data_IF_722259900087
#
_entry.id   IF_722259900087
#
_cell.length_a   1.000
_cell.length_b   1.000
_cell.length_c   1.000
_cell.angle_alpha   90.00
_cell.angle_beta   90.00
_cell.angle_gamma   90.00
#
_symmetry.space_group_name_H-M   'P 1'
#
loop_
_entity.id
_entity.type
_entity.pdbx_description
1 polymer ?
#
# COMPACT_ATOMS: atom_id res chain seq x y z
N UNK A 1 10.12 -21.17 -16.91
CA UNK A 1 9.74 -21.33 -15.45
C UNK A 1 8.19 -22.08 -15.59
N UNK A 2 7.59 -22.88 -14.77
CA UNK A 2 6.47 -23.64 -14.78
C UNK A 2 5.44 -22.58 -13.77
N UNK A 3 3.78 -22.65 -13.98
CA UNK A 3 3.06 -22.37 -13.05
C UNK A 3 3.73 -22.25 -11.80
N UNK A 4 3.38 -21.43 -10.64
CA UNK A 4 3.69 -21.93 -9.13
C UNK A 4 2.36 -21.58 -8.78
N UNK A 5 1.81 -22.59 -7.30
CA UNK A 5 0.92 -22.00 -6.44
C UNK A 5 1.60 -21.27 -5.13
N UNK A 6 1.17 -20.04 -4.98
CA UNK A 6 1.73 -19.57 -4.18
C UNK A 6 0.49 -19.34 -2.74
N UNK A 7 0.88 -19.46 -1.50
CA UNK A 7 -0.04 -19.50 -0.21
C UNK A 7 0.07 -18.27 0.31
N UNK A 8 -0.95 -16.90 0.61
CA UNK A 8 -1.35 -15.98 1.41
C UNK A 8 -2.28 -16.22 2.22
N UNK A 9 -1.92 -16.36 3.38
CA UNK A 9 -2.41 -15.90 4.91
C UNK A 9 -3.04 -14.77 4.78
N UNK A 10 -3.36 -14.07 5.05
CA UNK A 10 -4.23 -12.93 5.68
C UNK A 10 -4.21 -12.60 7.40
N UNK A 11 -3.82 -12.04 7.95
CA UNK A 11 -3.87 -11.43 9.35
C UNK A 11 -5.04 -10.32 9.24
N UNK A 12 -5.30 -9.68 7.93
CA UNK A 12 -6.31 -8.84 8.40
C UNK A 12 -7.26 -8.99 6.88
N UNK A 13 -8.14 -8.30 6.49
CA UNK A 13 -9.19 -9.22 5.34
C UNK A 13 -8.49 -7.86 4.23
N UNK A 14 -8.14 -8.45 2.96
CA UNK A 14 -7.89 -8.33 2.02
C UNK A 14 -9.19 -6.68 1.35
N UNK A 15 -8.76 -6.11 0.58
CA UNK A 15 -9.71 -5.17 0.00
C UNK A 15 -8.96 -4.89 -1.13
N UNK A 16 -10.07 -5.42 -2.61
CA UNK A 16 -10.15 -5.01 -4.29
C UNK A 16 -10.97 -4.05 -4.20
N UNK A 17 -10.76 -2.76 -4.85
CA UNK A 17 -12.07 -2.65 -5.25
C UNK A 17 -12.58 -2.89 -6.33
N UNK A 18 -14.19 -3.61 -7.19
CA UNK A 18 -14.52 -3.63 -7.89
C UNK A 18 -14.95 -2.45 -8.85
N UNK A 19 -15.07 -2.04 -10.08
CA UNK A 19 -16.11 -0.92 -10.51
C UNK A 19 -16.90 0.17 -9.66
N UNK A 20 -17.48 -0.35 -9.28
CA UNK A 20 -18.46 0.21 -7.73
C UNK A 20 -17.46 0.32 -6.62
N UNK A 21 -16.21 0.10 -6.58
CA UNK A 21 -15.55 0.09 -5.40
C UNK A 21 -16.08 -0.86 -3.84
N UNK A 22 -16.76 -1.86 -4.35
CA UNK A 22 -16.76 -2.83 -3.26
C UNK A 22 -15.74 -3.75 -3.38
N UNK A 23 -15.64 -4.82 -2.23
CA UNK A 23 -14.94 -5.88 -2.26
C UNK A 23 -15.62 -7.44 -2.56
N UNK A 24 -16.84 -7.33 -2.93
CA UNK A 24 -17.43 -8.83 -3.63
C UNK A 24 -16.80 -9.90 -4.34
N UNK A 25 -15.59 -9.41 -5.01
CA UNK A 25 -15.11 -10.54 -4.73
C UNK A 25 -13.44 -9.83 -4.87
N UNK A 26 -12.17 -10.41 -5.05
CA UNK A 26 -11.23 -10.33 -5.01
C UNK A 26 -10.90 -10.11 -6.68
N UNK A 27 -10.43 -8.72 -6.72
CA UNK A 27 -10.06 -8.15 -8.07
C UNK A 27 -8.49 -8.14 -7.99
N UNK A 28 -7.71 -8.90 -9.25
CA UNK A 28 -6.59 -9.32 -9.33
C UNK A 28 -5.73 -7.99 -9.51
N UNK A 29 -6.61 -7.32 -10.40
CA UNK A 29 -5.89 -5.76 -11.12
C UNK A 29 -5.44 -4.91 -9.83
N UNK A 30 -6.49 -4.86 -9.18
CA UNK A 30 -6.33 -3.91 -7.36
C UNK A 30 -5.28 -4.47 -7.21
N UNK A 31 -5.17 -5.81 -6.66
CA UNK A 31 -4.14 -6.51 -6.35
C UNK A 31 -3.04 -5.84 -6.76
N UNK A 32 -2.03 -6.27 -7.77
CA UNK A 32 -1.42 -6.01 -8.80
C UNK A 32 -1.28 -4.36 -8.96
N UNK A 33 -2.00 -3.72 -9.27
CA UNK A 33 -1.94 -2.30 -8.55
C UNK A 33 -0.96 -1.37 -7.57
N UNK A 34 -1.56 -2.23 -6.28
CA UNK A 34 -0.83 -2.25 -4.77
C UNK A 34 0.84 -3.01 -5.08
N UNK A 35 0.86 -4.39 -5.68
CA UNK A 35 2.38 -4.84 -5.98
C UNK A 35 3.60 -4.11 -6.75
N UNK A 36 2.64 -2.84 -7.46
CA UNK A 36 3.02 -2.46 -8.80
C UNK A 36 3.43 -1.17 -7.57
N UNK A 37 2.77 -0.54 -6.45
CA UNK A 37 2.65 0.76 -6.00
C UNK A 37 3.96 0.56 -4.75
N UNK A 38 4.31 -0.87 -3.95
CA UNK A 38 5.35 -0.98 -3.12
C UNK A 38 6.38 -0.96 -3.96
N UNK A 39 6.31 -1.73 -5.29
CA UNK A 39 8.12 -1.96 -6.37
C UNK A 39 8.36 -0.38 -6.63
N UNK A 40 7.15 0.22 -7.45
CA UNK A 40 7.75 1.94 -7.33
C UNK A 40 8.42 2.42 -6.32
N UNK A 41 7.57 2.57 -5.23
CA UNK A 41 8.53 2.76 -4.25
C UNK A 41 10.02 2.53 -3.83
N UNK A 42 10.01 1.21 -3.85
CA UNK A 42 11.50 0.40 -3.77
C UNK A 42 12.31 1.12 -5.04
N UNK A 43 11.88 0.74 -6.04
CA UNK A 43 12.52 1.82 -7.34
C UNK A 43 13.21 3.38 -7.45
N UNK A 44 12.18 3.92 -7.01
CA UNK A 44 12.51 5.36 -6.73
C UNK A 44 13.30 5.36 -5.06
N UNK A 45 13.41 4.30 -4.58
CA UNK A 45 14.42 4.55 -2.87
C UNK A 45 15.35 4.10 -3.47
N UNK A 46 16.08 3.20 -4.41
CA UNK A 46 17.17 2.52 -5.06
C UNK A 46 17.73 3.74 -6.34
N UNK A 47 17.35 4.73 -6.33
CA UNK A 47 17.48 5.70 -7.25
C UNK A 47 17.10 5.58 -8.65
N UNK A 48 16.48 4.60 -9.28
CA UNK A 48 15.80 4.36 -10.63
C UNK A 48 14.41 5.11 -10.44
N UNK A 49 14.20 5.28 -12.03
CA UNK A 49 12.80 5.75 -12.57
C UNK A 49 11.72 5.08 -12.36
N UNK A 50 10.56 5.45 -11.94
CA UNK A 50 9.09 5.27 -12.13
C UNK A 50 8.28 6.05 -12.98
N UNK A 51 8.06 5.78 -14.01
CA UNK A 51 7.21 6.46 -14.89
C UNK A 51 5.63 6.89 -13.81
N UNK A 52 4.86 7.82 -14.42
CA UNK A 52 3.35 7.93 -14.21
C UNK A 52 3.07 7.50 -15.20
N UNK A 53 1.53 5.99 -15.13
CA UNK A 53 1.06 5.38 -16.14
C UNK A 53 -0.27 6.07 -16.33
N UNK A 54 -0.38 6.99 -15.54
CA UNK A 54 -1.99 7.91 -15.15
C UNK A 54 -2.17 9.17 -15.97
N UNK A 55 -0.76 9.93 -16.52
CA UNK A 55 -0.28 10.80 -16.77
C UNK A 55 -0.95 11.38 -18.23
N UNK A 56 -1.44 12.18 -18.36
CA UNK A 56 -1.50 12.23 -20.04
C UNK A 56 -0.93 13.37 -20.74
N UNK A 57 0.45 13.22 -20.30
CA UNK A 57 1.40 13.71 -20.91
C UNK A 57 2.32 11.87 -21.57
N UNK A 58 2.45 12.33 -22.80
CA UNK A 58 3.15 10.92 -23.32
C UNK A 58 4.37 10.71 -22.98
N UNK A 59 5.01 11.62 -22.47
CA UNK A 59 6.74 11.80 -22.06
C UNK A 59 6.28 10.60 -20.69
N UNK A 60 5.77 11.55 -19.89
CA UNK A 60 5.62 10.81 -18.47
C UNK A 60 5.39 9.21 -18.40
N UNK A 61 4.59 8.90 -19.48
CA UNK A 61 4.64 7.33 -19.33
C UNK A 61 5.73 6.55 -20.28
N UNK A 62 5.74 5.06 -19.88
CA UNK A 62 6.61 4.10 -20.85
C UNK A 62 5.27 3.73 -21.88
N UNK A 63 6.17 3.13 -23.33
CA UNK A 63 5.91 2.77 -24.33
C UNK A 63 6.81 1.87 -24.80
N UNK A 64 6.65 1.17 -25.10
CA UNK A 64 7.47 -0.05 -25.88
C UNK A 64 7.98 0.56 -27.30
N UNK A 65 9.40 0.49 -27.74
CA UNK A 65 9.38 1.00 -29.08
C UNK A 65 9.85 -0.36 -29.89
N UNK A 66 8.74 -0.33 -30.49
CA UNK A 66 8.52 -1.38 -31.33
C UNK A 66 9.36 -1.60 -32.56
N UNK A 67 9.08 0.10 -32.93
CA UNK A 67 10.20 0.34 -34.07
C UNK A 67 11.72 0.09 -34.17
N UNK A 68 12.26 0.25 -33.12
CA UNK A 68 13.58 0.19 -33.36
C UNK A 68 13.62 -1.62 -32.26
N UNK A 69 12.56 -2.58 -32.25
CA UNK A 69 12.69 -3.32 -31.90
C UNK A 69 12.68 -4.41 -32.86
N UNK A 70 11.84 -3.73 -34.46
CA UNK A 70 11.64 -4.58 -35.56
C UNK A 70 12.61 -3.83 -36.36
N UNK A 71 13.62 -2.87 -35.94
CA UNK A 71 14.86 -2.28 -36.69
C UNK A 71 15.83 -3.44 -36.57
N UNK A 72 16.15 -3.68 -35.65
CA UNK A 72 17.07 -4.38 -34.71
C UNK A 72 17.12 -5.79 -35.44
N UNK A 73 16.09 -6.50 -35.28
CA UNK A 73 15.62 -7.48 -35.93
C UNK A 73 15.77 -7.58 -37.17
N UNK A 74 15.59 -6.80 -37.70
CA UNK A 74 15.48 -6.48 -39.51
C UNK A 74 17.07 -6.56 -40.05
N UNK A 75 17.78 -6.13 -38.65
CA UNK A 75 19.69 -5.89 -39.01
C UNK A 75 20.21 -7.15 -38.93
N UNK A 76 19.91 -8.51 -38.35
CA UNK A 76 19.80 -9.61 -38.10
C UNK A 76 20.34 -9.92 -36.42
N UNK A 77 20.09 -9.10 -35.95
CA UNK A 77 20.53 -9.19 -34.21
C UNK A 77 19.93 -10.20 -33.77
N UNK A 78 20.07 -10.61 -32.62
CA UNK A 78 19.74 -11.67 -31.66
C UNK A 78 18.37 -11.21 -31.14
N UNK A 79 17.34 -11.81 -30.52
CA UNK A 79 16.41 -11.62 -29.77
C UNK A 79 16.14 -10.62 -28.66
N UNK A 80 18.01 -11.04 -27.67
CA UNK A 80 17.98 -10.20 -26.76
C UNK A 80 18.31 -9.22 -26.62
N UNK A 81 19.06 -8.82 -27.91
CA UNK A 81 19.26 -7.09 -28.60
C UNK A 81 18.42 -6.60 -29.33
N UNK A 82 17.18 -6.80 -29.71
CA UNK A 82 16.57 -6.54 -30.22
C UNK A 82 15.42 -6.17 -29.33
N UNK A 83 15.38 -7.10 -28.11
CA UNK A 83 14.34 -7.00 -27.05
C UNK A 83 14.72 -5.45 -26.10
N UNK A 84 16.20 -5.61 -25.98
CA UNK A 84 16.98 -4.80 -25.02
C UNK A 84 16.26 -3.36 -26.43
N UNK A 85 16.79 -3.10 -27.68
CA UNK A 85 16.45 -1.65 -28.27
C UNK A 85 14.91 -1.08 -28.12
N UNK A 86 14.07 -2.18 -28.18
CA UNK A 86 12.33 -1.72 -27.84
C UNK A 86 12.34 -1.78 -26.40
N UNK A 87 13.30 -1.80 -25.25
CA UNK A 87 13.18 -1.46 -23.57
C UNK A 87 13.64 0.13 -23.07
N UNK A 88 14.62 0.87 -24.00
CA UNK A 88 15.11 1.83 -23.54
C UNK A 88 14.45 3.19 -23.28
N UNK A 89 13.10 2.76 -23.41
CA UNK A 89 11.80 3.65 -23.20
C UNK A 89 10.98 3.09 -22.07
N UNK A 90 11.31 2.15 -21.20
CA UNK A 90 10.80 1.45 -20.49
C UNK A 90 11.31 1.27 -19.73
N UNK A 91 10.71 1.72 -18.04
CA UNK A 91 11.16 1.72 -16.13
C UNK A 91 11.09 0.43 -15.88
N UNK A 92 12.43 0.29 -15.12
CA UNK A 92 11.86 -0.64 -14.38
C UNK A 92 10.84 -1.02 -13.97
N UNK A 93 9.93 -0.39 -13.09
CA UNK A 93 8.43 -0.78 -13.03
C UNK A 93 7.38 -1.84 -14.08
N UNK A 94 7.92 -0.75 -15.25
CA UNK A 94 6.68 -0.94 -16.34
C UNK A 94 7.40 -2.66 -17.05
N UNK A 95 8.67 -2.76 -17.16
CA UNK A 95 9.75 -3.98 -17.36
C UNK A 95 8.92 -5.25 -16.77
N UNK A 96 8.55 -4.74 -15.26
CA UNK A 96 7.97 -6.21 -14.51
C UNK A 96 6.50 -6.16 -14.40
N UNK A 97 5.99 -4.99 -14.97
CA UNK A 97 4.39 -4.73 -14.81
C UNK A 97 3.57 -4.36 -15.91
N UNK A 98 4.45 -4.59 -17.25
CA UNK A 98 4.15 -3.84 -18.09
C UNK A 98 3.85 -2.56 -19.08
N UNK A 99 3.54 -1.97 -20.13
CA UNK A 99 2.76 -0.93 -20.81
C UNK A 99 2.99 -0.91 -21.95
N UNK A 100 1.94 0.26 -22.41
CA UNK A 100 1.89 0.34 -23.83
C UNK A 100 2.92 -0.60 -24.70
N UNK A 101 2.62 -1.35 -25.26
CA UNK A 101 3.43 -2.54 -26.13
C UNK A 101 4.74 -3.28 -25.55
N UNK A 102 4.41 -3.36 -24.18
CA UNK A 102 5.00 -4.24 -22.96
C UNK A 102 3.67 -4.91 -22.64
N UNK A 103 4.24 -6.59 -22.31
CA UNK A 103 3.38 -7.48 -21.94
C UNK A 103 4.01 -7.43 -20.48
N UNK A 104 3.41 -7.32 -18.95
CA UNK A 104 4.01 -7.81 -17.74
C UNK A 104 4.61 -9.32 -18.35
N UNK A 105 5.59 -9.41 -17.31
CA UNK A 105 6.13 -10.50 -16.94
C UNK A 105 5.32 -11.83 -16.54
N UNK A 106 4.24 -11.36 -15.65
CA UNK A 106 3.60 -12.64 -15.24
C UNK A 106 2.44 -12.53 -14.92
N UNK A 107 1.69 -13.56 -15.05
CA UNK A 107 0.18 -13.56 -14.75
C UNK A 107 -0.01 -14.09 -12.67
N UNK A 108 -0.55 -13.32 -12.23
CA UNK A 108 -1.24 -13.94 -10.90
C UNK A 108 -2.75 -13.82 -10.99
N UNK A 109 -3.18 -15.38 -11.23
CA UNK A 109 -4.61 -15.51 -10.99
C UNK A 109 -4.78 -16.23 -9.75
N UNK A 110 -5.92 -15.67 -9.46
CA UNK A 110 -6.97 -16.30 -7.90
C UNK A 110 -7.58 -17.01 -8.32
N UNK A 111 -7.25 -18.71 -7.83
CA UNK A 111 -7.52 -19.92 -7.46
C UNK A 111 -8.54 -20.21 -6.24
N UNK A 112 -8.10 -20.01 -5.20
CA UNK A 112 -9.37 -20.06 -3.96
C UNK A 112 -8.91 -18.84 -2.90
N UNK A 113 -10.15 -18.25 -2.65
CA UNK A 113 -10.47 -16.87 -2.28
C UNK A 113 -11.94 -17.34 -1.37
N UNK A 114 -11.40 -17.16 -0.06
CA UNK A 114 -12.68 -17.49 1.02
C UNK A 114 -12.94 -16.19 1.47
N UNK A 115 -14.75 -16.05 1.05
CA UNK A 115 -14.94 -14.68 1.67
C UNK A 115 -15.67 -14.79 3.05
N UNK A 116 -15.36 -13.61 3.66
CA UNK A 116 -16.11 -13.71 5.22
C UNK A 116 -17.05 -12.69 5.80
N UNK A 117 -17.64 -12.69 6.03
CA UNK A 117 -18.05 -11.39 6.92
C UNK A 117 -17.76 -10.16 7.34
N UNK A 118 -17.79 -8.79 7.07
CA UNK A 118 -16.98 -8.08 7.64
C UNK A 118 -18.14 -7.44 8.74
N UNK A 119 -17.51 -7.16 9.50
CA UNK A 119 -18.52 -6.15 10.64
C UNK A 119 -17.83 -5.23 11.69
N UNK A 120 -17.73 -4.20 10.97
CA UNK A 120 -17.78 -2.81 11.76
C UNK A 120 -18.28 -2.79 13.16
N UNK A 121 -17.43 -2.93 14.31
CA UNK A 121 -17.77 -3.37 15.57
C UNK A 121 -16.99 -1.96 16.44
N UNK A 122 -18.00 -1.07 17.24
CA UNK A 122 -17.36 -0.56 18.40
C UNK A 122 -18.16 -0.10 19.81
N UNK A 123 -17.97 0.19 20.38
CA UNK A 123 -18.83 0.81 21.62
C UNK A 123 -18.67 2.73 21.47
N UNK A 124 -18.13 2.68 20.43
CA UNK A 124 -17.91 4.11 20.26
C UNK A 124 -19.20 4.86 19.51
N UNK A 125 -19.27 6.28 19.37
CA UNK A 125 -20.47 6.36 18.37
C UNK A 125 -19.82 6.02 16.87
N UNK A 126 -20.26 4.96 16.40
CA UNK A 126 -20.00 4.75 15.04
C UNK A 126 -20.34 5.58 13.68
N UNK A 127 -18.98 6.25 13.32
CA UNK A 127 -19.66 7.03 11.78
C UNK A 127 -20.46 6.38 10.84
N UNK A 128 -21.13 5.83 11.13
CA UNK A 128 -22.27 4.72 10.17
C UNK A 128 -22.03 5.57 8.35
N UNK A 129 -22.83 6.86 8.45
CA UNK A 129 -22.80 7.22 6.97
C UNK A 129 -21.11 7.39 6.36
N UNK A 130 -20.64 7.38 6.89
CA UNK A 130 -18.96 7.49 6.44
C UNK A 130 -18.21 6.02 6.11
N UNK A 131 -18.76 5.20 6.80
CA UNK A 131 -18.78 4.00 6.76
C UNK A 131 -19.73 3.03 5.44
N UNK A 132 -20.45 3.71 5.30
CA UNK A 132 -21.42 3.43 4.04
C UNK A 132 -20.87 4.01 2.83
N UNK A 133 -20.49 5.25 2.74
CA UNK A 133 -19.95 5.90 1.66
C UNK A 133 -18.64 5.38 1.18
N UNK A 134 -17.91 4.74 2.26
CA UNK A 134 -16.57 4.02 1.84
C UNK A 134 -16.33 2.38 1.84
N UNK A 135 -17.47 1.95 2.44
CA UNK A 135 -17.16 0.72 1.94
C UNK A 135 -18.55 0.16 1.33
N UNK A 136 -19.88 0.74 1.68
CA UNK A 136 -21.15 -0.03 1.24
C UNK A 136 -21.19 0.17 0.05
N UNK A 137 -20.48 0.69 -1.50
CA UNK A 137 -20.70 0.41 -2.58
C UNK A 137 -21.75 1.70 -3.14
N UNK A 138 -22.35 1.80 -4.54
CA UNK A 138 -23.41 2.25 -4.74
C UNK A 138 -24.84 1.89 -3.75
N UNK A 139 -24.65 1.04 -2.95
CA UNK A 139 -26.22 0.64 -1.96
C UNK A 139 -25.82 1.37 -0.88
N UNK A 140 -24.17 1.73 -0.13
CA UNK A 140 -24.48 2.58 0.44
C UNK A 140 -24.40 1.81 1.91
N UNK A 141 -24.43 0.72 1.97
CA UNK A 141 -24.88 -0.44 2.75
C UNK A 141 -23.46 -1.49 3.05
N UNK A 142 -23.00 -1.02 4.68
CA UNK A 142 -22.39 -2.13 4.80
C UNK A 142 -23.04 -3.89 6.09
N UNK A 143 -23.81 -3.50 6.15
CA UNK A 143 -24.27 -4.45 7.02
C UNK A 143 -24.28 -6.36 6.23
N UNK A 144 -23.94 -6.44 5.04
CA UNK A 144 -23.71 -7.55 4.34
C UNK A 144 -22.48 -7.57 3.40
N UNK A 145 -21.71 -7.05 4.02
CA UNK A 145 -20.33 -6.87 3.53
C UNK A 145 -19.55 -8.39 3.51
N UNK A 146 -18.79 -8.68 2.56
CA UNK A 146 -18.16 -9.93 2.67
C UNK A 146 -16.88 -9.73 1.91
N UNK A 147 -15.53 -9.98 2.72
CA UNK A 147 -14.57 -9.87 1.98
C UNK A 147 -13.65 -10.81 1.96
N UNK A 148 -12.55 -10.63 1.57
CA UNK A 148 -11.41 -12.17 1.35
C UNK A 148 -10.72 -12.11 2.76
N UNK A 149 -10.83 -13.53 2.92
CA UNK A 149 -9.76 -13.64 4.64
C UNK A 149 -9.80 -15.26 4.62
N UNK A 150 -8.89 -15.05 5.49
CA UNK A 150 -8.30 -16.46 5.41
C UNK A 150 -6.84 -16.86 4.98
N UNK A 151 -6.71 -18.61 4.31
CA UNK A 151 -5.97 -18.63 3.49
C UNK A 151 -6.64 -18.38 1.85
N UNK A 152 -5.54 -17.81 0.84
CA UNK A 152 -6.19 -17.59 0.05
C UNK A 152 -5.11 -18.47 -1.18
N UNK A 153 -5.29 -18.95 -2.29
CA UNK A 153 -4.41 -19.62 -2.88
C UNK A 153 -4.56 -18.70 -4.66
N UNK A 154 -2.95 -18.48 -4.61
CA UNK A 154 -2.76 -17.65 -6.34
C UNK A 154 -1.98 -18.78 -7.11
N UNK A 155 -2.19 -18.37 -8.57
CA UNK A 155 -1.62 -18.83 -9.51
C UNK A 155 -0.12 -17.93 -9.87
N UNK A 156 1.62 -17.72 -9.88
CA UNK A 156 1.99 -17.08 -10.20
C UNK A 156 2.18 -17.80 -11.51
N UNK A 157 1.81 -17.17 -12.75
CA UNK A 157 2.20 -17.73 -14.00
C UNK A 157 3.43 -16.94 -15.17
N UNK A 158 4.54 -17.14 -14.93
CA UNK A 158 5.58 -16.63 -15.99
C UNK A 158 5.79 -16.67 -17.09
N UNK A 159 5.72 -15.33 -17.89
CA UNK A 159 5.37 -14.75 -19.12
C UNK A 159 6.99 -14.49 -20.41
N UNK A 160 6.95 -14.78 -21.56
CA UNK A 160 7.78 -14.54 -22.52
C UNK A 160 9.17 -14.71 -21.70
N UNK A 161 9.50 -13.72 -20.88
CA UNK A 161 11.31 -13.83 -20.76
C UNK A 161 11.16 -12.95 -19.62
N UNK A 162 12.51 -13.67 -18.47
CA UNK A 162 13.03 -13.06 -17.69
C UNK A 162 12.45 -13.40 -16.14
N UNK A 163 11.85 -14.71 -16.50
CA UNK A 163 10.98 -15.59 -15.43
C UNK A 163 11.39 -15.65 -14.43
N UNK A 164 12.66 -15.87 -14.00
CA UNK A 164 13.31 -15.73 -12.87
C UNK A 164 13.82 -14.55 -11.95
N UNK A 165 13.79 -13.08 -12.80
CA UNK A 165 13.49 -11.92 -11.83
C UNK A 165 12.29 -11.90 -11.41
N UNK A 166 11.09 -12.46 -12.70
CA UNK A 166 9.88 -12.01 -12.45
C UNK A 166 9.35 -12.02 -11.01
N UNK A 167 9.76 -14.00 -10.58
CA UNK A 167 9.73 -14.55 -9.12
C UNK A 167 10.55 -13.76 -7.97
N UNK A 168 11.67 -13.27 -8.88
CA UNK A 168 12.36 -12.71 -7.12
C UNK A 168 11.96 -11.35 -7.21
N UNK A 169 11.50 -10.57 -8.47
CA UNK A 169 10.57 -9.20 -7.92
C UNK A 169 9.18 -9.19 -7.12
N UNK A 170 8.56 -10.58 -7.76
CA UNK A 170 7.45 -10.80 -6.91
C UNK A 170 7.62 -11.07 -5.44
N UNK A 171 8.61 -11.88 -5.20
CA UNK A 171 9.27 -12.57 -3.71
C UNK A 171 9.99 -10.74 -2.91
N UNK A 172 10.45 -10.46 -3.36
CA UNK A 172 10.89 -8.77 -2.77
C UNK A 172 9.71 -7.78 -2.54
N UNK A 173 8.63 -8.02 -3.27
CA UNK A 173 7.60 -7.02 -2.93
C UNK A 173 6.36 -7.40 -2.14
N UNK A 174 6.29 -8.97 -2.26
CA UNK A 174 5.85 -9.26 -1.18
C UNK A 174 6.19 -9.37 0.46
N UNK A 175 7.30 -9.30 0.24
CA UNK A 175 8.11 -9.83 1.49
C UNK A 175 8.14 -8.51 2.14
N UNK A 176 8.36 -6.97 1.55
CA UNK A 176 8.24 -5.98 2.01
C UNK A 176 6.77 -5.87 2.53
N UNK A 177 6.07 -6.36 1.49
CA UNK A 177 4.75 -5.54 2.07
C UNK A 177 4.50 -6.12 3.62
N UNK A 178 4.21 -7.66 3.50
CA UNK A 178 4.12 -8.83 4.65
C UNK A 178 4.68 -8.00 5.74
N UNK A 179 6.13 -7.72 5.52
CA UNK A 179 7.38 -7.74 6.83
C UNK A 179 6.42 -5.69 7.25
N UNK A 180 6.67 -4.91 6.22
CA UNK A 180 6.36 -3.38 6.58
C UNK A 180 5.01 -2.89 6.40
N UNK A 181 3.99 -3.29 5.70
CA UNK A 181 2.83 -2.75 5.08
C UNK A 181 1.61 -3.81 5.22
N UNK A 182 1.01 -3.58 3.78
CA UNK A 182 0.27 -4.37 3.35
C UNK A 182 -0.13 -4.48 1.70
N UNK A 183 -1.11 -5.30 1.15
CA UNK A 183 -1.47 -5.02 -0.36
C UNK A 183 -2.84 -5.09 -0.52
N UNK A 184 -3.22 -4.73 -1.60
CA UNK A 184 -4.50 -4.30 -1.82
C UNK A 184 -4.88 -2.75 -1.75
N UNK A 185 -6.42 -2.34 -1.75
CA UNK A 185 -6.61 -1.40 -1.14
C UNK A 185 -7.10 -0.77 0.14
N UNK A 186 -7.33 0.30 0.80
CA UNK A 186 -7.61 0.60 2.06
C UNK A 186 -7.04 0.23 2.64
N UNK A 187 -5.69 0.43 2.35
CA UNK A 187 -4.65 -0.03 3.46
C UNK A 187 -4.50 1.03 4.24
N UNK A 188 -5.29 2.39 4.28
CA UNK A 188 -4.90 3.46 5.22
C UNK A 188 -5.79 3.17 6.21
N UNK A 189 -6.97 2.21 5.85
CA UNK A 189 -8.24 1.56 6.98
C UNK A 189 -8.12 -0.17 7.57
N UNK A 190 -6.56 -0.40 6.99
CA UNK A 190 -6.01 -1.13 7.74
C UNK A 190 -6.17 -3.02 7.37
N UNK A 191 -6.83 -3.12 5.82
CA UNK A 191 -6.93 -3.99 5.35
C UNK A 191 -5.38 -4.38 4.92
N UNK A 192 -5.56 -5.48 4.07
CA UNK A 192 -4.60 -6.16 3.22
C UNK A 192 -2.75 -6.81 4.06
N UNK A 193 -3.31 -6.66 5.13
CA UNK A 193 -2.22 -7.40 6.50
C UNK A 193 -1.85 -8.70 6.01
N UNK A 194 -0.88 -9.27 5.75
CA UNK A 194 -0.62 -10.68 5.53
C UNK A 194 0.81 -11.84 6.05
N UNK A 195 1.06 -12.97 6.02
CA UNK A 195 1.94 -13.45 5.69
C UNK A 195 2.58 -13.77 4.59
N UNK A 196 3.78 -13.74 4.31
CA UNK A 196 5.21 -13.55 3.59
C UNK A 196 4.77 -15.42 2.85
N UNK A 197 4.25 -15.46 1.51
CA UNK A 197 4.11 -16.82 0.76
C UNK A 197 5.19 -17.62 1.52
N UNK A 198 5.74 -18.70 1.82
CA UNK A 198 6.22 -19.63 1.89
C UNK A 198 7.38 -20.22 1.06
N UNK A 199 5.98 -20.17 -0.63
CA UNK A 199 6.70 -21.18 -1.67
C UNK A 199 7.89 -20.28 -2.27
N UNK A 200 8.24 -18.76 -1.68
CA UNK A 200 8.67 -17.70 -2.28
C UNK A 200 9.92 -17.33 -1.29
N UNK A 201 10.26 -18.35 0.23
CA UNK A 201 11.05 -18.21 1.12
C UNK A 201 12.67 -18.47 0.75
N UNK A 202 12.98 -18.98 -0.28
CA UNK A 202 14.25 -19.11 -0.87
C UNK A 202 14.87 -17.70 -1.29
N UNK A 203 14.24 -17.05 -1.76
CA UNK A 203 14.50 -15.60 -1.99
C UNK A 203 14.42 -14.67 -0.94
N UNK A 204 15.97 -14.34 -0.87
CA UNK A 204 15.88 -13.21 0.67
C UNK A 204 15.49 -11.94 -0.13
N UNK A 205 15.70 -10.78 1.18
CA UNK A 205 15.26 -9.74 0.71
C UNK A 205 16.28 -9.24 0.26
N UNK A 206 17.85 -9.29 0.56
CA UNK A 206 18.71 -8.83 0.02
C UNK A 206 18.92 -9.57 -1.40
N UNK A 207 18.63 -10.59 -2.05
CA UNK A 207 19.23 -11.22 -3.14
C UNK A 207 18.22 -10.53 -3.97
N UNK A 208 17.03 -10.18 -3.94
CA UNK A 208 15.88 -9.51 -4.50
C UNK A 208 16.28 -8.29 -4.73
N UNK A 209 16.59 -6.98 -3.70
CA UNK A 209 17.13 -5.98 -3.91
C UNK A 209 18.70 -5.43 -4.89
N UNK A 210 19.64 -6.91 -4.58
CA UNK A 210 20.46 -6.94 -5.40
C UNK A 210 20.06 -7.19 -7.05
N UNK A 211 19.23 -7.84 -7.21
CA UNK A 211 18.43 -7.93 -8.84
C UNK A 211 18.30 -6.88 -9.37
N UNK A 212 17.66 -6.21 -8.29
CA UNK A 212 16.82 -4.79 -8.69
C UNK A 212 17.53 -3.70 -9.10
N UNK A 213 18.58 -3.60 -8.42
CA UNK A 213 19.65 -2.39 -8.33
C UNK A 213 20.79 -2.98 -9.60
N UNK A 214 20.85 -4.08 -10.07
CA UNK A 214 21.69 -4.59 -11.26
C UNK A 214 20.71 -4.11 -12.62
N UNK A 215 19.33 -4.24 -12.62
CA UNK A 215 18.45 -4.05 -13.54
C UNK A 215 18.03 -2.36 -13.51
N UNK A 216 18.46 -1.68 -12.63
CA UNK A 216 18.48 -0.08 -12.39
C UNK A 216 19.50 0.57 -13.45
N UNK A 217 20.91 -0.24 -13.18
CA UNK A 217 22.00 -0.14 -13.62
C UNK A 217 22.66 -0.92 -15.13
N UNK A 218 21.78 -1.54 -15.24
CA UNK A 218 21.66 -2.45 -16.63
C UNK A 218 21.44 -1.60 -17.76
N UNK A 219 21.53 0.16 -17.79
CA UNK A 219 21.06 1.03 -19.07
C UNK A 219 20.60 0.36 -20.44
N UNK A 220 19.83 -0.30 -20.54
CA UNK A 220 18.83 -1.22 -21.42
C UNK A 220 16.99 -0.75 -20.78
N UNK A 221 17.45 -0.27 -19.88
CA UNK A 221 15.69 0.46 -19.47
C UNK A 221 15.71 1.79 -19.33
N UNK A 222 14.62 2.73 -19.47
CA UNK A 222 14.59 3.91 -19.18
C UNK A 222 15.20 4.27 -17.80
N UNK A 223 16.40 5.55 -17.78
CA UNK A 223 16.30 5.59 -16.04
C UNK A 223 16.23 7.33 -16.24
N UNK A 224 15.77 7.82 -16.95
CA UNK A 224 15.04 9.49 -16.58
C UNK A 224 14.18 9.23 -17.44
N UNK A 225 13.09 10.82 -17.03
CA UNK A 225 12.05 11.40 -17.68
C UNK A 225 11.47 12.33 -17.17
N UNK A 226 10.02 12.61 -17.16
CA UNK A 226 9.45 13.96 -16.63
C UNK A 226 9.25 13.38 -14.43
N UNK A 227 9.49 14.35 -13.37
CA UNK A 227 9.44 13.93 -12.48
C UNK A 227 8.28 13.47 -12.19
N UNK A 228 8.00 12.86 -11.03
CA UNK A 228 6.64 12.15 -11.07
C UNK A 228 6.66 12.63 -9.36
N UNK A 229 5.49 13.53 -9.22
CA UNK A 229 5.47 14.24 -7.83
C UNK A 229 4.85 13.13 -6.83
N UNK A 230 5.62 12.67 -6.08
CA UNK A 230 4.83 11.80 -5.27
C UNK A 230 5.84 11.17 -3.73
N UNK A 231 5.17 11.26 -2.40
CA UNK A 231 6.21 10.75 -1.71
C UNK A 231 6.18 9.45 -1.65
N UNK A 232 6.23 8.46 -2.23
CA UNK A 232 5.93 7.22 -2.47
C UNK A 232 7.06 6.86 -2.95
N UNK A 233 8.36 6.96 -1.89
CA UNK A 233 9.82 6.93 -1.94
C UNK A 233 10.37 5.78 -0.95
N UNK A 234 11.02 5.23 -1.00
CA UNK A 234 11.51 4.57 0.23
C UNK A 234 12.54 5.19 1.31
N UNK A 235 13.13 6.05 0.40
CA UNK A 235 13.59 7.28 1.22
C UNK A 235 12.85 7.92 2.20
N UNK A 236 11.46 8.41 2.12
CA UNK A 236 10.61 8.63 2.99
C UNK A 236 9.67 7.82 3.94
N UNK A 237 9.92 6.88 4.08
CA UNK A 237 9.28 5.39 4.89
C UNK A 237 9.85 5.34 5.40
N UNK A 238 8.73 4.57 6.92
CA UNK A 238 8.80 4.49 8.20
C UNK A 238 8.25 3.74 8.13
N UNK A 239 8.15 2.22 8.86
CA UNK A 239 7.30 1.43 9.55
C UNK A 239 7.23 1.09 10.78
N UNK A 240 6.05 0.62 11.61
CA UNK A 240 6.22 0.63 13.20
C UNK A 240 4.97 -1.00 13.58
N UNK A 241 5.69 -1.53 14.31
CA UNK A 241 4.82 -2.43 15.03
C UNK A 241 4.90 -2.13 16.66
N UNK A 242 3.68 -1.94 16.77
CA UNK A 242 2.83 -1.85 18.63
C UNK A 242 2.29 -3.17 19.15
N UNK A 243 2.62 -3.33 20.34
CA UNK A 243 1.56 -5.13 20.73
C UNK A 243 0.67 -4.13 21.71
N UNK A 244 -0.47 -4.45 21.30
CA UNK A 244 -1.37 -3.40 22.16
C UNK A 244 -2.21 -4.50 22.96
N UNK A 245 -2.39 -4.22 24.30
CA UNK A 245 -3.18 -5.24 25.00
C UNK A 245 -4.63 -5.63 24.66
N UNK A 246 -5.28 -6.56 24.69
CA UNK A 246 -6.85 -6.70 24.21
C UNK A 246 -7.23 -5.77 25.00
N UNK A 247 -7.37 -5.52 26.64
CA UNK A 247 -8.16 -4.40 27.57
C UNK A 247 -7.95 -2.90 26.86
N UNK A 248 -6.78 -2.66 26.06
CA UNK A 248 -6.67 -1.49 25.58
C UNK A 248 -7.95 -1.43 24.10
N UNK A 249 -8.02 -2.17 23.52
CA UNK A 249 -9.04 -2.38 22.60
C UNK A 249 -10.31 -2.69 22.68
N UNK A 250 -10.66 -3.01 24.40
CA UNK A 250 -11.98 -2.82 24.32
C UNK A 250 -13.27 -2.36 23.93
N UNK A 251 -12.65 -0.89 23.43
CA UNK A 251 -14.09 -0.13 23.06
C UNK A 251 -14.36 -0.32 21.50
N UNK A 252 -13.53 -1.49 21.21
CA UNK A 252 -13.81 -1.86 19.56
C UNK A 252 -14.20 -3.19 19.48
N UNK A 253 -14.07 -3.82 21.08
CA UNK A 253 -14.46 -5.12 20.49
C UNK A 253 -16.21 -4.96 21.46
N UNK A 254 -17.30 -5.47 20.87
CA UNK A 254 -18.48 -5.44 22.00
C UNK A 254 -18.36 -6.90 22.68
N UNK A 255 -19.59 -7.43 22.75
CA UNK A 255 -19.46 -9.05 23.95
C UNK A 255 -20.24 -9.90 23.41
N UNK A 256 -21.10 -9.60 22.17
CA UNK A 256 -21.68 -11.02 21.17
C UNK A 256 -20.87 -11.52 19.83
N UNK A 257 -20.47 -12.33 19.69
CA UNK A 257 -20.10 -13.46 18.73
C UNK A 257 -19.03 -12.18 17.89
N UNK A 258 -17.42 -12.58 18.14
CA UNK A 258 -16.16 -11.75 17.80
C UNK A 258 -15.71 -12.58 16.64
N UNK A 259 -15.45 -11.84 15.57
CA UNK A 259 -14.01 -12.33 15.07
C UNK A 259 -12.92 -11.64 15.94
N UNK A 260 -12.01 -12.40 16.59
CA UNK A 260 -11.15 -12.53 17.60
C UNK A 260 -9.86 -12.17 16.61
N UNK A 261 -9.73 -12.86 15.45
CA UNK A 261 -8.38 -12.10 14.89
C UNK A 261 -8.25 -11.20 14.22
N UNK A 262 -8.85 -10.38 14.46
CA UNK A 262 -8.75 -9.20 13.83
C UNK A 262 -9.69 -7.55 14.10
N UNK A 263 -9.79 -6.25 14.48
CA UNK A 263 -10.30 -5.44 14.85
C UNK A 263 -10.93 -4.52 14.25
N UNK A 264 -11.71 -4.11 13.44
CA UNK A 264 -11.63 -3.50 12.77
C UNK A 264 -11.98 -1.61 12.90
N UNK A 265 -11.05 -1.33 13.62
CA UNK A 265 -10.89 0.33 14.55
C UNK A 265 -10.24 1.11 13.40
N UNK A 266 -9.21 1.09 12.29
CA UNK A 266 -8.82 1.83 12.18
C UNK A 266 -8.81 2.94 12.13
N UNK A 267 -10.40 3.33 11.21
CA UNK A 267 -10.79 4.57 11.12
C UNK A 267 -10.76 5.49 12.20
N UNK A 268 -11.53 4.66 13.50
CA UNK A 268 -11.13 5.59 14.88
C UNK A 268 -9.72 5.95 15.28
N UNK A 269 -8.79 4.88 15.24
CA UNK A 269 -7.86 5.55 15.19
C UNK A 269 -7.16 6.68 14.54
N UNK A 270 -7.35 6.78 12.90
CA UNK A 270 -6.69 7.29 12.15
C UNK A 270 -7.51 8.79 12.08
N UNK A 271 -8.56 8.52 12.45
CA UNK A 271 -9.56 10.17 12.14
C UNK A 271 -10.80 10.69 13.27
N UNK A 272 -11.02 9.93 13.53
CA UNK A 272 -12.56 10.42 14.86
C UNK A 272 -13.55 9.85 15.64
N UNK A 273 -12.11 9.31 16.05
CA UNK A 273 -12.44 8.35 17.24
C UNK A 273 -12.98 9.56 18.76
N UNK A 274 -13.01 9.01 19.67
CA UNK A 274 -13.65 9.48 20.88
C UNK A 274 -12.68 9.39 22.06
N UNK A 275 -12.63 10.39 22.85
CA UNK A 275 -11.46 10.03 24.12
C UNK A 275 -10.45 10.64 23.64
N UNK A 276 -8.76 9.68 23.77
CA UNK A 276 -7.73 9.52 23.18
C UNK A 276 -7.35 9.19 22.10
N UNK A 277 -8.52 8.56 21.24
CA UNK A 277 -8.14 8.66 19.60
C UNK A 277 -9.15 9.25 18.48
N UNK A 278 -8.08 9.14 17.04
CA UNK A 278 -8.05 10.15 15.76
C UNK A 278 -7.15 10.66 16.07
N UNK A 279 -6.07 10.34 15.27
CA UNK A 279 -4.50 11.21 15.01
C UNK A 279 -5.31 12.53 14.16
N UNK A 280 -6.35 12.52 13.48
CA UNK A 280 -6.32 13.65 12.66
C UNK A 280 -6.74 14.77 13.35
N UNK A 281 -8.20 14.19 14.64
CA UNK A 281 -8.71 14.94 15.49
C UNK A 281 -7.19 15.58 16.93
N UNK A 282 -6.09 14.74 16.67
CA UNK A 282 -5.48 15.56 17.77
C UNK A 282 -4.63 16.19 17.29
N UNK A 283 -3.93 16.22 15.88
CA UNK A 283 -3.42 16.88 15.27
C UNK A 283 -3.90 18.23 14.98
N UNK A 284 -5.51 18.32 14.85
CA UNK A 284 -5.97 19.63 14.77
C UNK A 284 -6.05 20.52 16.32
N UNK A 285 -6.35 19.70 17.17
CA UNK A 285 -5.66 20.30 18.52
C UNK A 285 -4.45 20.65 18.66
N UNK A 286 -3.36 20.17 18.46
CA UNK A 286 -2.11 20.80 17.98
C UNK A 286 -2.20 21.89 17.08
N UNK A 287 -3.38 22.68 16.62
CA UNK A 287 -2.74 23.96 15.88
C UNK A 287 -2.46 23.48 14.55
N UNK A 288 -2.58 22.36 14.01
CA UNK A 288 -2.29 21.61 12.32
C UNK A 288 -3.63 22.12 11.63
N UNK A 289 -3.07 22.54 10.24
CA UNK A 289 -4.53 23.04 9.66
C UNK A 289 -4.72 21.90 8.33
N UNK A 290 -6.45 22.34 8.11
CA UNK A 290 -7.05 21.47 7.12
C UNK A 290 -7.62 22.08 6.34
N UNK A 291 -7.80 21.98 4.84
CA UNK A 291 -7.74 22.70 4.42
C UNK A 291 -9.79 22.75 4.23
N UNK A 292 -9.83 24.42 3.64
CA UNK A 292 -11.30 24.39 3.55
C UNK A 292 -12.31 25.43 1.97
N UNK A 293 -10.49 25.19 1.07
CA UNK A 293 -10.41 25.56 -0.07
C UNK A 293 -10.55 24.49 -0.93
N UNK A 294 -11.07 24.25 -2.15
CA UNK A 294 -11.75 23.56 -3.06
C UNK A 294 -10.26 22.67 -3.68
N UNK A 295 -9.71 23.63 -3.96
CA UNK A 295 -8.09 23.88 -5.04
C UNK A 295 -7.19 23.97 -4.11
N UNK A 296 -7.05 23.76 -2.57
CA UNK A 296 -5.68 23.85 -2.15
C UNK A 296 -5.58 22.75 -1.16
N UNK A 297 -4.43 21.90 -0.62
CA UNK A 297 -4.13 21.33 0.64
C UNK A 297 -3.45 22.11 1.84
N UNK A 298 -3.74 21.37 2.59
CA UNK A 298 -2.87 21.95 3.78
C UNK A 298 -2.16 20.95 4.59
N UNK A 299 -1.71 21.15 5.78
CA UNK A 299 -1.00 20.26 6.13
C UNK A 299 -1.27 18.80 6.82
N UNK A 300 -2.46 18.61 7.27
CA UNK A 300 -3.46 18.01 7.68
C UNK A 300 -3.87 16.84 5.90
N UNK A 301 -3.90 17.78 4.96
CA UNK A 301 -4.85 17.41 3.78
C UNK A 301 -3.63 16.24 3.21
N UNK A 302 -2.35 16.92 3.48
CA UNK A 302 -0.78 16.10 2.76
C UNK A 302 -0.77 15.02 3.53
N UNK A 303 -0.55 14.85 5.19
CA UNK A 303 -0.24 14.34 5.44
C UNK A 303 -1.38 12.34 5.77
N UNK A 304 -2.24 13.20 5.97
CA UNK A 304 -3.79 12.33 6.38
C UNK A 304 -5.13 12.47 5.22
N UNK A 305 -4.65 12.80 4.20
CA UNK A 305 -5.10 12.57 3.03
C UNK A 305 -6.35 13.91 3.24
N UNK A 306 -7.25 15.06 1.84
CA UNK A 306 -7.69 15.95 1.64
C UNK A 306 -9.78 15.03 2.52
N UNK A 307 -10.05 15.69 2.97
CA UNK A 307 -11.94 15.48 3.06
C UNK A 307 -12.34 15.40 1.49
N UNK A 308 -13.12 14.90 1.73
CA UNK A 308 -13.91 15.16 0.16
C UNK A 308 -15.09 15.97 -0.11
N UNK A 309 -15.31 15.86 1.45
CA UNK A 309 -16.76 17.18 1.38
C UNK A 309 -16.98 18.44 2.92
N UNK A 310 -17.19 19.53 2.18
CA UNK A 310 -17.59 20.20 3.70
C UNK A 310 -19.18 20.53 3.79
N UNK A 311 -19.36 21.30 4.53
CA UNK A 311 -21.08 22.16 4.79
C UNK A 311 -21.88 21.02 4.50
N UNK A 312 -23.11 21.43 4.18
CA UNK A 312 -24.43 20.36 3.95
C UNK A 312 -25.77 21.19 3.53
N UNK A 313 -26.47 20.39 2.69
CA UNK A 313 -27.31 21.03 1.97
C UNK A 313 -26.70 21.43 0.64
N UNK A 314 -27.04 22.55 0.44
CA UNK A 314 -26.72 24.16 -0.16
C UNK A 314 -25.47 24.61 -0.45
N UNK A 315 -24.72 24.50 0.75
CA UNK A 315 -23.85 25.21 0.88
C UNK A 315 -22.69 24.13 0.84
N UNK A 316 -23.18 22.69 0.44
CA UNK A 316 -21.74 21.67 -0.30
C UNK A 316 -21.11 22.38 -0.52
N UNK A 317 -19.71 22.07 -0.53
CA UNK A 317 -18.25 22.03 -1.09
C UNK A 317 -17.61 20.79 -1.08
N UNK A 318 -17.05 20.47 -2.38
CA UNK A 318 -16.17 19.63 -2.11
C UNK A 318 -14.47 19.45 -2.96
N UNK A 319 -13.33 19.14 -2.57
CA UNK A 319 -11.98 19.24 -2.83
C UNK A 319 -12.14 18.85 -4.59
N UNK A 320 -11.46 19.65 -5.24
CA UNK A 320 -11.08 19.25 -6.44
C UNK A 320 -10.67 17.86 -6.69
N UNK A 321 -10.90 16.75 -7.64
CA UNK A 321 -11.04 15.69 -7.35
C UNK A 321 -9.48 15.54 -7.87
N UNK A 322 -8.51 16.22 -8.73
CA UNK A 322 -7.37 16.52 -8.98
C UNK A 322 -6.23 16.16 -7.63
N UNK A 323 -6.91 17.00 -6.49
CA UNK A 323 -6.20 16.88 -5.17
C UNK A 323 -6.95 15.64 -4.44
N UNK A 324 -7.64 14.87 -4.86
CA UNK A 324 -7.92 13.64 -4.36
C UNK A 324 -6.69 12.64 -4.54
N UNK A 325 -5.87 12.54 -2.46
CA UNK A 325 -5.40 12.12 -2.12
C UNK A 325 -5.74 10.89 -1.41
N UNK A 326 -4.71 9.98 -1.20
CA UNK A 326 -5.23 8.94 -0.12
C UNK A 326 -3.92 9.58 1.26
N UNK A 327 -4.58 8.53 2.23
CA UNK A 327 -3.38 8.82 3.19
C UNK A 327 -2.18 8.71 3.03
N UNK A 328 -0.91 9.45 3.82
CA UNK A 328 -0.10 9.17 3.93
C UNK A 328 0.38 8.54 5.14
N UNK A 329 -0.11 8.25 6.45
CA UNK A 329 0.08 7.38 7.23
C UNK A 329 -1.03 6.13 7.01
N UNK A 330 -0.68 5.06 7.75
CA UNK A 330 -1.53 3.92 7.07
C UNK A 330 -1.65 3.65 8.30
N UNK A 331 -2.79 2.99 8.86
CA UNK A 331 -3.22 2.32 10.20
C UNK A 331 -3.48 0.68 9.72
N UNK A 332 -2.91 -0.17 10.25
CA UNK A 332 -3.14 -1.41 9.97
C UNK A 332 -4.49 -1.99 10.96
N UNK A 333 -5.27 -2.98 10.49
CA UNK A 333 -6.23 -3.21 11.84
C UNK A 333 -5.43 -4.31 12.80
N UNK A 334 -5.61 -3.89 13.93
CA UNK A 334 -4.91 -4.89 15.00
C UNK A 334 -5.41 -6.26 15.04
N UNK A 335 -4.72 -7.10 14.80
CA UNK A 335 -4.64 -8.48 14.25
C UNK A 335 -4.30 -9.30 15.64
N UNK A 336 -4.78 -10.13 16.27
CA UNK A 336 -4.26 -11.09 17.10
C UNK A 336 -2.86 -11.96 16.95
N UNK A 337 -1.78 -11.58 17.70
CA UNK A 337 -0.63 -12.15 17.78
C UNK A 337 -0.44 -13.81 18.26
N UNK A 338 -0.60 -14.45 16.89
CA UNK A 338 -0.89 -15.65 16.70
C UNK A 338 0.49 -16.48 17.66
N UNK A 339 1.23 -15.96 18.48
CA UNK A 339 2.38 -16.96 19.64
C UNK A 339 1.80 -15.83 20.95
N UNK A 340 0.46 -15.05 21.22
CA UNK A 340 -0.02 -14.76 22.44
C UNK A 340 -0.97 -14.19 22.84
N UNK A 341 -1.80 -15.14 23.27
CA UNK A 341 -3.27 -14.88 23.39
C UNK A 341 -3.54 -13.47 24.08
N UNK A 342 -4.07 -12.56 23.78
CA UNK A 342 -4.72 -11.24 24.63
C UNK A 342 -3.72 -10.06 24.17
N UNK A 343 -3.02 -10.33 22.87
CA UNK A 343 -2.02 -9.35 22.31
C UNK A 343 -2.64 -9.16 21.13
N UNK A 344 -2.81 -7.63 20.87
CA UNK A 344 -3.01 -7.46 19.20
C UNK A 344 -1.63 -7.14 18.64
N UNK A 345 -1.15 -6.91 17.11
CA UNK A 345 0.01 -6.23 17.10
C UNK A 345 -0.75 -5.01 15.92
N UNK A 346 -0.47 -3.73 15.76
CA UNK A 346 -1.31 -2.86 15.00
C UNK A 346 0.17 -2.60 14.78
N UNK A 347 0.25 -2.62 13.06
CA UNK A 347 1.40 -1.87 12.35
C UNK A 347 0.56 -0.73 11.80
N UNK A 348 1.74 0.51 12.04
CA UNK A 348 1.44 1.66 11.46
C UNK A 348 2.98 2.11 10.25
N UNK A 349 2.35 2.52 9.35
CA UNK A 349 3.92 2.84 8.30
C UNK A 349 3.18 4.02 7.56
N UNK A 350 4.05 4.62 7.37
CA UNK A 350 3.96 6.23 6.66
C UNK A 350 5.38 6.65 5.26
N UNK A 351 5.07 7.51 4.74
CA UNK A 351 5.15 8.05 4.19
C UNK A 351 5.91 9.35 4.34
N UNK A 352 6.41 10.21 4.33
CA UNK A 352 6.81 11.69 4.11
C UNK A 352 6.66 12.20 3.50
N UNK A 353 5.47 13.37 3.22
CA UNK A 353 5.24 14.40 2.32
C UNK A 353 6.47 15.50 1.97
N UNK A 354 6.92 15.84 1.01
CA UNK A 354 7.79 16.94 0.55
C UNK A 354 7.27 18.04 1.37
N UNK A 355 5.86 18.81 0.84
CA UNK A 355 5.50 20.10 1.05
C UNK A 355 4.95 20.29 2.74
N UNK A 356 5.16 19.14 3.48
CA UNK A 356 5.26 19.45 5.11
C UNK A 356 6.50 19.24 5.63
N UNK A 357 7.66 19.16 5.30
CA UNK A 357 9.32 19.08 5.93
C UNK A 357 9.22 20.40 6.50
N UNK A 358 8.88 21.52 6.60
CA UNK A 358 8.36 22.65 7.31
C UNK A 358 8.39 22.28 8.81
N UNK A 359 7.24 21.39 8.87
CA UNK A 359 6.92 21.25 9.58
C UNK A 359 7.34 19.50 10.96
N UNK A 360 7.43 18.57 9.90
CA UNK A 360 8.26 17.77 10.23
C UNK A 360 10.03 17.18 9.05
N UNK A 361 10.63 17.64 9.61
CA UNK A 361 11.96 17.90 8.52
C UNK A 361 12.52 17.04 8.03
N UNK A 362 12.28 15.02 8.72
CA UNK A 362 12.71 14.18 8.15
C UNK A 362 11.61 13.13 8.74
N UNK A 363 12.20 12.08 8.60
CA UNK A 363 11.23 10.83 8.80
C UNK A 363 11.32 10.00 9.96
N UNK A 364 12.10 10.66 10.38
CA UNK A 364 12.78 10.54 12.42
C UNK A 364 11.64 11.64 13.30
N UNK A 365 11.48 12.35 12.48
CA UNK A 365 9.91 13.66 13.07
C UNK A 365 8.64 12.60 13.20
N UNK A 366 8.52 12.29 11.65
CA UNK A 366 7.40 11.63 11.34
C UNK A 366 7.17 10.54 12.12
N UNK A 367 8.43 9.43 12.22
CA UNK A 367 7.93 8.58 13.43
C UNK A 367 7.74 9.00 14.75
N UNK A 368 8.53 9.73 15.35
CA UNK A 368 8.26 10.55 16.59
C UNK A 368 7.21 11.13 16.79
N UNK A 369 6.37 11.73 15.55
CA UNK A 369 4.80 12.04 15.95
C UNK A 369 3.74 11.05 16.09
N UNK A 370 4.37 9.42 15.47
CA UNK A 370 3.19 8.72 15.41
C UNK A 370 3.53 8.13 16.88
N UNK A 371 4.61 7.76 17.71
CA UNK A 371 4.80 7.92 18.57
C UNK A 371 4.28 8.25 19.77
N UNK A 372 4.29 9.88 19.80
CA UNK A 372 3.55 10.54 20.24
C UNK A 372 2.12 10.51 20.47
N UNK A 373 1.34 10.11 19.16
CA UNK A 373 0.58 9.88 19.46
C UNK A 373 -0.11 8.49 20.14
N UNK A 374 0.55 7.71 19.51
CA UNK A 374 0.43 6.41 20.33
C UNK A 374 0.61 6.39 21.70
N UNK A 375 1.42 7.22 21.93
CA UNK A 375 1.49 7.13 23.53
C UNK A 375 0.02 7.75 24.36
N UNK A 376 -0.18 9.10 23.51
CA UNK A 376 -1.76 9.62 23.83
C UNK A 376 -2.82 8.48 23.78
N UNK A 377 -2.95 7.85 22.52
CA UNK A 377 -4.01 6.75 22.74
C UNK A 377 -3.58 4.99 22.87
N UNK A 378 -3.01 4.72 23.72
CA UNK A 378 -2.87 4.06 24.25
C UNK A 378 -2.09 3.52 25.60
N UNK A 379 -1.64 4.72 25.85
CA UNK A 379 -0.79 5.11 26.87
C UNK A 379 0.73 3.66 27.25
N UNK A 380 0.70 3.52 28.55
CA UNK A 380 1.53 2.14 28.68
C UNK A 380 1.28 1.20 27.94
N UNK A 381 -0.14 0.85 27.38
CA UNK A 381 -0.70 -0.47 27.13
C UNK A 381 -0.51 -0.49 25.35
N UNK A 382 0.29 0.00 25.09
CA UNK A 382 1.08 0.40 23.53
C UNK A 382 2.57 0.06 23.76
N UNK A 383 2.92 -0.93 23.39
CA UNK A 383 4.56 -1.54 23.13
C UNK A 383 4.78 -1.24 22.09
N UNK A 384 5.96 -0.10 21.27
CA UNK A 384 6.81 -0.14 20.39
C UNK A 384 7.96 -1.45 20.24
N UNK A 385 7.65 -2.46 19.40
CA UNK A 385 8.22 -3.75 19.41
C UNK A 385 9.37 -3.50 18.13
N UNK A 386 9.10 -2.78 16.88
CA UNK A 386 10.22 -2.59 15.91
C UNK A 386 9.66 -1.61 15.08
N UNK A 387 11.05 -0.66 14.51
CA UNK A 387 10.58 -0.02 13.85
C UNK A 387 11.42 0.07 12.58
N UNK A 388 11.07 0.40 11.57
CA UNK A 388 12.29 0.25 10.19
C UNK A 388 11.92 1.44 9.62
N UNK A 389 13.14 1.97 8.97
CA UNK A 389 12.96 3.34 7.99
C UNK A 389 13.43 2.65 6.62
N UNK A 390 12.49 3.41 5.42
CA UNK A 390 12.85 2.35 4.60
C UNK A 390 14.49 2.44 4.13
N UNK A 391 15.25 3.23 4.37
CA UNK A 391 16.43 3.63 4.27
C UNK A 391 17.44 1.78 4.42
N UNK A 392 16.96 1.53 5.10
CA UNK A 392 17.33 0.10 6.36
C UNK A 392 16.89 -1.06 5.37
N UNK A 393 15.74 -1.17 5.06
CA UNK A 393 14.85 -1.77 4.27
C UNK A 393 16.15 -1.98 2.87
N UNK A 394 16.12 -0.92 2.21
CA UNK A 394 16.97 -0.72 1.33
C UNK A 394 18.56 -0.87 1.51
N UNK A 395 19.02 -0.96 2.30
CA UNK A 395 20.43 -1.90 2.70
C UNK A 395 20.34 -3.47 3.01
N UNK A 396 18.96 -3.93 2.80
CA UNK A 396 18.86 -5.25 3.41
C UNK A 396 18.12 -5.97 3.85
N UNK A 397 17.63 -5.12 5.13
CA UNK A 397 17.24 -4.75 6.59
C UNK A 397 17.02 -4.51 7.85
N UNK A 398 16.88 -4.57 8.87
CA UNK A 398 17.69 -3.59 9.84
C UNK A 398 18.75 -5.05 10.39
N UNK A 399 19.65 -4.03 10.52
CA UNK A 399 20.79 -5.09 11.11
C UNK A 399 20.42 -5.82 12.65
#
# INVERSE_FOLDING_TARGET
>A
MKPMNLTLRTLTPLWSGGIDQTSDRLHETGLIGSLRWWYEALVRGLGGYACDPTSDDPNARCEFDTKAYEQTKKNGKGENEAIQAGLHTVCPVCYLFGAAGWARLFQLRAIEVPMTPLHFRTTLKMNQGWLNRVFGGDNQNIDSLQVPYGTLTFQLIPRRCDAEYARSQIALILRVAAEYGGIGARLQHGFGQFVFPPELGDISLESGLEQLKTKIRGRFLRSSGPTVDTPYNMSNFVSMTFEIQKNALRNFMQEKNHEESYIPCAFDLRYKGSGNFGMRKWLKGKGWKETKNPNALEELDWLLGPRSQWGSGRNRSSIDDELRTASRVFFGMPYQKPTAQGIYILRIWAFLPDEIRHKLPDVQALKNLIEEYMGLAFGNQAKLVSSTFGKDILAGGAK
#
